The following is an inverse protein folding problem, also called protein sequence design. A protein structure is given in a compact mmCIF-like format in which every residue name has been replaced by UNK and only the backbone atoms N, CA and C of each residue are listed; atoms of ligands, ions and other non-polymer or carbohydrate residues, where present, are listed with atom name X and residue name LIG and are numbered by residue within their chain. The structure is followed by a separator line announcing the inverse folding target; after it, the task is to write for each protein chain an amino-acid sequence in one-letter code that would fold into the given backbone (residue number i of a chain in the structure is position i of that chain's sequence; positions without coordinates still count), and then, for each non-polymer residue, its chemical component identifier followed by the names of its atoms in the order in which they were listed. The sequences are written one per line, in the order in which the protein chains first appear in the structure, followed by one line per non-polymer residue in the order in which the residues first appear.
data_IF_963041059913
#
_entry.id   IF_963041059913
#
_cell.length_a   1.000
_cell.length_b   1.000
_cell.length_c   1.000
_cell.angle_alpha   90.00
_cell.angle_beta   90.00
_cell.angle_gamma   90.00
#
_symmetry.space_group_name_H-M   'P 1'
#
loop_
_entity.id
_entity.type
_entity.pdbx_description
1 polymer ?
#
# COMPACT_ATOMS: atom_id res chain seq x y z
N UNK A 1 -13.94 -4.19 -19.82
CA UNK A 1 -13.16 -4.07 -18.54
C UNK A 1 -11.65 -4.08 -19.03
N UNK A 2 -10.49 -3.89 -18.65
CA UNK A 2 -9.16 -4.06 -18.96
C UNK A 2 -9.12 -5.67 -17.65
N UNK A 3 -8.27 -6.12 -18.41
CA UNK A 3 -8.29 -7.82 -17.14
C UNK A 3 -7.47 -7.22 -16.18
N UNK A 4 -8.23 -7.58 -14.87
CA UNK A 4 -7.88 -7.00 -13.68
C UNK A 4 -6.21 -7.56 -13.48
N UNK A 5 -5.59 -8.41 -14.15
CA UNK A 5 -3.86 -8.75 -14.34
C UNK A 5 -3.36 -6.97 -14.89
N UNK A 6 -3.98 -6.67 -16.28
CA UNK A 6 -3.57 -4.94 -16.87
C UNK A 6 -3.51 -3.92 -15.53
N UNK A 7 -4.58 -3.56 -15.03
CA UNK A 7 -4.96 -2.76 -13.61
C UNK A 7 -3.96 -3.04 -12.36
N UNK A 8 -3.79 -4.30 -12.29
CA UNK A 8 -2.77 -4.43 -11.24
C UNK A 8 -1.26 -4.06 -11.66
N UNK A 9 -0.97 -4.28 -12.99
CA UNK A 9 0.22 -3.96 -13.33
C UNK A 9 0.22 -2.98 -13.33
N UNK A 10 -0.28 -1.88 -13.85
CA UNK A 10 -0.31 -0.30 -13.80
C UNK A 10 0.19 0.18 -12.24
N UNK A 11 -1.24 -0.39 -11.79
CA UNK A 11 -0.67 0.72 -10.32
C UNK A 11 0.34 -0.04 -9.28
N UNK A 12 1.03 -1.46 -9.70
CA UNK A 12 2.26 -1.67 -9.53
C UNK A 12 3.30 -0.39 -9.84
N UNK A 13 3.15 -0.04 -11.11
CA UNK A 13 4.06 0.43 -11.60
C UNK A 13 4.09 1.56 -10.97
N UNK A 14 2.68 2.38 -10.92
CA UNK A 14 2.57 3.64 -10.19
C UNK A 14 3.00 3.50 -8.62
N UNK A 15 3.09 2.67 -8.41
CA UNK A 15 3.70 2.51 -7.28
C UNK A 15 5.45 2.18 -6.37
N UNK A 16 5.96 1.87 -7.77
CA UNK A 16 7.36 1.91 -7.66
C UNK A 16 8.05 2.96 -7.86
N UNK A 17 6.89 3.82 -8.86
CA UNK A 17 7.93 5.22 -9.11
C UNK A 17 7.37 6.54 -8.15
N UNK A 18 5.81 6.11 -7.60
CA UNK A 18 5.35 6.94 -6.72
C UNK A 18 5.16 6.86 -4.96
N UNK A 19 5.14 5.22 -4.65
CA UNK A 19 5.01 5.22 -3.53
C UNK A 19 6.48 5.39 -2.02
N UNK A 20 7.34 5.80 -2.65
CA UNK A 20 8.26 6.52 -1.67
C UNK A 20 7.61 8.07 -1.19
N UNK A 21 7.28 8.69 -2.12
CA UNK A 21 6.41 9.83 -1.74
C UNK A 21 5.13 9.92 -1.02
N UNK A 22 3.91 8.79 -1.45
CA UNK A 22 3.30 8.10 -0.14
C UNK A 22 3.87 7.81 1.10
N UNK A 23 5.14 6.95 1.33
CA UNK A 23 5.65 6.49 2.43
C UNK A 23 6.08 8.00 3.64
N UNK A 24 6.70 9.32 2.58
CA UNK A 24 7.44 10.61 3.14
C UNK A 24 6.05 11.33 3.98
N UNK A 25 4.79 10.74 3.83
CA UNK A 25 3.77 11.08 5.06
C UNK A 25 3.73 10.62 6.13
N UNK A 26 4.73 9.42 6.06
CA UNK A 26 4.74 8.95 7.58
C UNK A 26 5.95 9.65 8.62
N UNK A 27 6.39 10.15 9.48
CA UNK A 27 7.24 10.80 10.10
C UNK A 27 8.04 8.98 10.63
N UNK A 28 7.90 8.17 10.68
CA UNK A 28 8.53 6.97 10.78
C UNK A 28 9.14 6.16 10.17
N UNK A 29 10.28 6.45 9.64
CA UNK A 29 10.58 6.06 8.33
C UNK A 29 11.29 4.27 8.79
N UNK A 30 11.55 3.78 10.01
CA UNK A 30 12.13 2.74 10.29
C UNK A 30 11.80 1.56 9.41
N UNK A 31 10.44 1.43 8.67
CA UNK A 31 9.69 0.66 8.89
C UNK A 31 9.20 0.53 7.06
N UNK A 32 9.78 1.76 6.68
CA UNK A 32 9.06 2.23 4.84
C UNK A 32 9.50 1.47 4.22
N UNK A 33 10.90 0.79 4.35
CA UNK A 33 11.38 -0.60 2.95
C UNK A 33 10.38 -1.57 3.52
N UNK A 34 9.82 -1.96 4.77
CA UNK A 34 9.50 -3.19 5.02
C UNK A 34 7.72 -3.06 4.42
N UNK A 35 7.01 -2.00 4.57
CA UNK A 35 5.73 -1.41 4.20
C UNK A 35 5.71 -1.30 2.89
N UNK A 36 6.35 -1.10 1.50
CA UNK A 36 7.22 -0.80 0.19
C UNK A 36 6.88 -2.02 0.08
N UNK A 37 8.00 -3.31 0.74
CA UNK A 37 7.77 -4.34 -0.14
C UNK A 37 6.51 -5.55 0.05
N UNK A 38 5.97 -5.08 1.38
CA UNK A 38 5.27 -5.64 1.57
C UNK A 38 3.67 -5.23 0.47
N UNK A 39 3.56 -4.24 0.06
CA UNK A 39 2.49 -3.53 -0.74
C UNK A 39 2.73 -4.30 -1.95
N UNK A 40 4.12 -4.06 -2.57
CA UNK A 40 4.35 -4.70 -4.04
C UNK A 40 4.39 -6.14 -3.82
N UNK A 41 4.60 -7.03 -2.80
CA UNK A 41 4.16 -8.25 -2.44
C UNK A 41 2.61 -8.33 -2.32
N UNK A 42 1.84 -7.77 -1.84
CA UNK A 42 -0.10 -7.56 -2.10
C UNK A 42 -0.56 -7.49 -3.21
N UNK A 43 0.14 -6.63 -4.35
CA UNK A 43 0.04 -6.43 -5.31
C UNK A 43 -0.03 -7.28 -6.08
N UNK A 44 0.74 -8.70 -6.02
CA UNK A 44 0.93 -9.96 -6.76
C UNK A 44 0.26 -11.44 -6.22
N UNK A 45 0.27 -11.55 -4.87
CA UNK A 45 -0.35 -12.35 -3.97
C UNK A 45 -1.84 -11.91 -3.72
N UNK A 46 -1.77 -11.23 -2.73
CA UNK A 46 -3.07 -10.85 -2.61
C UNK A 46 -4.27 -11.02 -2.55
N UNK A 47 -4.54 -11.86 -3.75
CA UNK A 47 -6.18 -11.66 -4.55
C UNK A 47 -6.63 -13.16 -3.47
N UNK A 48 -6.16 -13.53 -2.50
CA UNK A 48 -6.98 -14.29 -1.50
C UNK A 48 -7.23 -13.56 -0.32
N UNK A 49 -6.91 -12.25 -0.45
CA UNK A 49 -6.81 -11.81 1.06
C UNK A 49 -8.24 -11.14 1.19
N UNK A 50 -8.90 -11.72 2.42
CA UNK A 50 -10.19 -10.58 2.26
C UNK A 50 -10.48 -9.38 2.43
N UNK A 51 -9.59 -8.71 2.55
CA UNK A 51 -9.31 -6.94 3.10
C UNK A 51 -8.72 -6.76 1.20
N UNK A 52 -8.92 -7.51 0.54
CA UNK A 52 -8.03 -7.37 -0.81
C UNK A 52 -8.99 -5.73 -1.72
N UNK A 53 -10.02 -5.94 -1.85
CA UNK A 53 -10.53 -4.64 -2.37
C UNK A 53 -10.24 -3.18 -1.64
N UNK A 54 -10.46 -3.30 -0.12
CA UNK A 54 -10.61 -2.18 0.56
C UNK A 54 -8.96 -1.85 0.27
N UNK A 55 -7.57 -2.94 0.58
CA UNK A 55 -6.40 -2.07 0.56
C UNK A 55 -6.08 -1.82 -0.81
N UNK A 56 -6.57 -2.53 -1.90
CA UNK A 56 -6.59 -1.46 -3.38
C UNK A 56 -6.87 -0.43 -3.62
N UNK A 57 -7.94 -0.23 -2.58
CA UNK A 57 -8.68 1.12 -2.92
C UNK A 57 -7.93 2.56 -2.23
N UNK A 58 -6.90 1.73 -1.13
CA UNK A 58 -6.23 2.92 -0.34
C UNK A 58 -5.33 3.22 -1.28
N UNK A 59 -4.54 1.90 -1.73
CA UNK A 59 -3.28 2.33 -2.56
C UNK A 59 -3.66 3.45 -4.02
N UNK A 60 -4.50 2.89 -4.50
CA UNK A 60 -5.17 3.85 -5.54
C UNK A 60 -5.58 5.54 -5.31
N UNK A 61 -6.22 5.14 -4.34
CA UNK A 61 -6.45 6.86 -3.55
C UNK A 61 -4.96 7.39 -3.02
N UNK A 62 -3.88 6.38 -2.56
CA UNK A 62 -2.69 7.49 -2.01
C UNK A 62 -1.89 7.75 -3.02
N UNK A 63 -2.25 6.78 -4.25
CA UNK A 63 -1.44 7.36 -5.71
C UNK A 63 -2.15 8.71 -6.67
N UNK A 64 -3.09 8.75 -5.94
CA UNK A 64 -3.85 10.04 -6.60
C UNK A 64 -3.37 11.11 -6.78
N UNK A 65 -1.96 11.79 -7.24
CA UNK A 65 -1.37 12.95 -7.05
C UNK A 65 -2.00 14.15 -7.59
N UNK A 66 -2.76 13.83 -8.59
CA UNK A 66 -4.22 15.18 -8.69
C UNK A 66 -4.96 15.79 -7.95
N UNK A 67 -4.96 15.09 -6.86
CA UNK A 67 -5.45 15.75 -5.30
C UNK A 67 -4.78 16.30 -4.68
N UNK A 68 -4.54 17.35 -3.87
CA UNK A 68 -3.61 18.23 -3.36
C UNK A 68 -2.91 16.90 -2.10
N UNK A 69 -1.82 17.12 -1.54
CA UNK A 69 -1.05 16.06 -0.46
C UNK A 69 -2.14 16.12 0.58
N UNK A 70 -2.33 17.36 1.04
CA UNK A 70 -3.41 17.50 2.30
C UNK A 70 -4.62 16.95 2.54
N UNK A 71 -4.87 16.59 1.11
CA UNK A 71 -6.55 16.34 1.01
C UNK A 71 -6.20 14.71 1.27
N UNK A 72 -5.12 13.80 0.52
CA UNK A 72 -4.70 12.28 0.57
C UNK A 72 -4.31 11.88 1.90
N UNK A 73 -3.53 12.81 2.34
CA UNK A 73 -2.80 12.69 3.62
C UNK A 73 -3.64 11.50 5.12
N UNK A 74 -4.91 11.76 5.35
CA UNK A 74 -5.65 10.91 6.10
C UNK A 74 -5.77 9.54 5.18
N UNK A 75 -5.68 9.61 4.06
CA UNK A 75 -6.15 8.04 3.44
C UNK A 75 -3.98 7.48 3.21
N UNK A 76 -3.13 8.16 3.03
CA UNK A 76 -1.96 7.58 2.91
C UNK A 76 -1.51 7.45 4.72
N UNK A 77 -2.05 7.91 5.42
CA UNK A 77 -1.99 7.37 6.74
C UNK A 77 -2.38 6.10 7.44
N UNK A 78 -3.72 6.02 7.00
CA UNK A 78 -4.76 5.07 6.85
C UNK A 78 -3.82 3.45 6.31
N UNK A 79 -3.20 3.72 5.14
CA UNK A 79 -3.25 2.82 4.38
C UNK A 79 -1.65 2.27 4.94
N UNK A 80 -0.85 2.95 5.23
CA UNK A 80 0.48 3.08 6.25
C UNK A 80 0.57 2.24 7.59
N UNK A 81 -0.58 2.72 8.44
CA UNK A 81 -0.89 2.09 9.82
C UNK A 81 -1.52 0.94 9.17
N UNK A 82 -2.16 0.41 8.63
CA UNK A 82 -3.72 -0.86 7.82
C UNK A 82 -2.06 -1.97 7.42
N UNK A 83 -1.41 -1.55 6.72
CA UNK A 83 -0.03 -2.03 6.56
C UNK A 83 0.63 -2.43 7.43
N UNK A 84 1.28 -1.81 8.55
CA UNK A 84 2.27 -2.16 9.72
C UNK A 84 1.45 -2.72 11.12
N UNK A 85 0.03 -2.93 10.56
CA UNK A 85 -0.62 -3.88 11.58
C UNK A 85 -0.77 -4.82 10.88
N UNK A 86 -0.96 -5.00 9.40
CA UNK A 86 -0.69 -6.62 8.84
C UNK A 86 0.43 -6.88 8.74
N UNK A 87 2.23 -6.46 9.12
CA UNK A 87 3.51 -6.72 9.29
C UNK A 87 3.67 -7.20 10.43
N UNK A 88 3.09 -6.37 11.26
CA UNK A 88 3.02 -6.88 13.02
C UNK A 88 2.00 -8.17 13.36
N UNK A 89 0.86 -8.45 12.94
CA UNK A 89 -0.21 -9.60 13.12
C UNK A 89 0.87 -10.78 12.42
N UNK A 90 1.80 -10.49 11.11
CA UNK A 90 2.20 -11.42 10.28
C UNK A 90 4.02 -11.74 11.42
N UNK A 91 4.44 -10.80 11.71
CA UNK A 91 5.55 -11.09 12.99
C UNK A 91 5.05 -11.59 14.06
N UNK A 92 4.15 -11.76 14.53
CA UNK A 92 3.18 -12.23 15.50
C UNK A 92 2.94 -13.84 15.41
N UNK A 93 2.25 -14.06 13.84
CA UNK A 93 2.20 -15.39 13.43
C UNK A 93 3.29 -15.84 13.23
N UNK A 94 4.57 -15.71 12.57
CA UNK A 94 5.84 -16.43 12.09
C UNK A 94 6.65 -16.65 13.14
N UNK A 95 6.46 -16.01 14.52
CA UNK A 95 7.53 -15.84 15.80
C UNK A 95 7.05 -16.50 16.98
N UNK A 96 7.12 -17.41 17.07
CA UNK A 96 7.41 -17.94 18.63
C UNK A 96 6.70 -17.59 19.44
#
# INVERSE_FOLDING_TARGET
MPASDEVSATLRDDWIHGGHLVLAADPDTSDHAAIHAWILDFMQTGADDPDQDSIRSLIYHSLNFDIPFQATEHVRQSLIATVRARLAAEASRRGL
#
